data_IF_499609134078
#
_entry.id   IF_499609134078
#
_cell.length_a   1.000
_cell.length_b   1.000
_cell.length_c   1.000
_cell.angle_alpha   90.00
_cell.angle_beta   90.00
_cell.angle_gamma   90.00
#
_symmetry.space_group_name_H-M   'P 1'
#
loop_
_entity.id
_entity.type
_entity.pdbx_description
1 polymer ?
#
# COMPACT_ATOMS: atom_id res chain seq x y z
N UNK A 1 10.66 -2.83 -26.97
CA UNK A 1 12.07 -3.30 -26.02
C UNK A 1 11.25 -3.09 -24.75
N UNK A 2 9.94 -3.96 -24.67
CA UNK A 2 10.03 -4.47 -23.38
C UNK A 2 8.85 -5.35 -23.83
N UNK A 3 9.32 -7.02 -23.85
CA UNK A 3 8.14 -7.59 -23.98
C UNK A 3 7.42 -8.22 -23.09
N UNK A 4 6.58 -8.11 -22.15
CA UNK A 4 5.77 -8.74 -21.82
C UNK A 4 5.05 -9.86 -22.09
N UNK A 5 5.29 -11.40 -21.79
CA UNK A 5 4.52 -12.39 -21.96
C UNK A 5 3.33 -12.92 -21.52
N UNK A 6 2.60 -12.32 -22.22
CA UNK A 6 1.12 -12.64 -22.32
C UNK A 6 0.85 -14.22 -22.40
N UNK A 7 0.07 -14.65 -21.38
CA UNK A 7 -0.45 -16.58 -21.37
C UNK A 7 -1.75 -16.76 -21.37
N UNK A 8 -2.03 -17.60 -22.03
CA UNK A 8 -3.36 -17.67 -22.34
C UNK A 8 -3.62 -18.89 -21.25
N UNK A 9 -4.38 -19.76 -20.39
CA UNK A 9 -4.54 -20.53 -19.76
C UNK A 9 -5.44 -21.51 -20.25
N UNK A 10 -6.23 -20.86 -21.53
CA UNK A 10 -7.88 -21.66 -21.85
C UNK A 10 -6.75 -22.48 -23.16
N UNK A 11 -5.83 -21.84 -23.55
CA UNK A 11 -4.92 -22.48 -24.78
C UNK A 11 -3.66 -23.38 -24.32
N UNK A 12 -3.42 -23.74 -23.33
CA UNK A 12 -2.53 -24.65 -22.71
C UNK A 12 -2.85 -26.09 -22.31
N UNK A 13 -2.45 -26.37 -23.36
CA UNK A 13 -2.40 -28.33 -23.44
C UNK A 13 -1.59 -29.01 -22.07
N UNK A 14 -1.22 -28.34 -22.04
CA UNK A 14 0.27 -28.89 -20.73
C UNK A 14 1.58 -29.76 -21.60
N UNK A 15 1.76 -29.36 -22.81
CA UNK A 15 2.37 -30.03 -23.70
C UNK A 15 4.16 -29.58 -22.93
N UNK A 16 4.79 -28.75 -22.42
CA UNK A 16 5.83 -28.49 -21.67
C UNK A 16 6.76 -28.13 -23.08
N UNK A 17 6.54 -28.03 -24.36
CA UNK A 17 7.09 -27.77 -25.48
C UNK A 17 8.01 -26.12 -24.97
N UNK A 18 7.30 -25.34 -24.05
CA UNK A 18 7.77 -24.18 -24.37
C UNK A 18 8.85 -24.12 -22.93
N UNK A 19 9.16 -24.97 -21.79
CA UNK A 19 9.54 -25.31 -21.20
C UNK A 19 11.39 -25.81 -21.90
N UNK A 20 10.99 -26.67 -22.55
CA UNK A 20 11.69 -27.57 -23.51
C UNK A 20 12.74 -27.10 -24.16
N UNK A 21 12.12 -25.59 -24.93
CA UNK A 21 12.31 -24.79 -25.87
C UNK A 21 13.55 -23.80 -24.95
N UNK A 22 13.16 -23.48 -23.62
CA UNK A 22 13.97 -22.74 -23.07
C UNK A 22 15.18 -22.98 -22.61
N UNK A 23 15.14 -24.53 -21.99
CA UNK A 23 16.07 -25.29 -21.24
C UNK A 23 17.22 -25.55 -22.57
N UNK A 24 17.18 -25.81 -23.21
CA UNK A 24 17.76 -26.21 -24.66
C UNK A 24 18.43 -25.03 -24.60
N UNK A 25 18.39 -24.00 -24.88
CA UNK A 25 19.08 -22.68 -24.98
C UNK A 25 19.83 -22.06 -23.79
N UNK A 26 19.53 -21.57 -22.77
CA UNK A 26 19.69 -21.07 -21.57
C UNK A 26 20.68 -22.05 -20.86
N UNK A 27 20.32 -23.69 -21.08
CA UNK A 27 20.89 -25.02 -20.03
C UNK A 27 19.99 -25.20 -18.80
N UNK A 28 18.51 -24.28 -18.93
CA UNK A 28 17.79 -24.87 -17.61
C UNK A 28 16.17 -23.77 -17.72
N UNK A 29 15.34 -24.29 -17.52
CA UNK A 29 14.24 -23.78 -17.33
C UNK A 29 13.78 -22.80 -16.76
N UNK A 30 13.59 -21.68 -17.20
CA UNK A 30 13.16 -20.53 -16.22
C UNK A 30 11.05 -20.20 -16.77
N UNK A 31 10.76 -20.53 -17.17
CA UNK A 31 9.27 -20.99 -17.33
C UNK A 31 8.77 -22.26 -16.67
N UNK A 32 7.76 -22.22 -16.55
CA UNK A 32 7.20 -23.07 -15.26
C UNK A 32 5.70 -23.31 -15.76
N UNK A 33 5.13 -24.81 -15.62
CA UNK A 33 3.69 -24.53 -15.77
C UNK A 33 2.83 -25.08 -14.52
N UNK A 34 1.75 -24.07 -14.17
CA UNK A 34 1.10 -24.52 -13.00
C UNK A 34 -0.11 -24.99 -13.92
N UNK A 35 -0.61 -26.61 -12.65
CA UNK A 35 -2.07 -27.21 -12.99
C UNK A 35 -3.11 -26.53 -12.47
N UNK A 36 -3.79 -25.76 -13.31
CA UNK A 36 -5.38 -25.36 -12.76
C UNK A 36 -6.38 -26.39 -12.66
N UNK A 37 -7.89 -26.37 -12.37
CA UNK A 37 -8.87 -27.14 -12.21
C UNK A 37 -9.18 -27.42 -13.75
N UNK A 38 -8.71 -26.44 -14.57
CA UNK A 38 -9.17 -26.53 -15.69
C UNK A 38 -8.02 -25.86 -16.53
N UNK A 39 -6.95 -26.73 -17.06
CA UNK A 39 -6.49 -26.59 -17.75
C UNK A 39 -4.52 -25.73 -16.64
N UNK A 40 -3.82 -25.30 -17.61
CA UNK A 40 -2.44 -25.15 -17.32
C UNK A 40 -2.46 -23.58 -17.48
N UNK A 41 -1.96 -23.00 -16.52
CA UNK A 41 -1.27 -21.53 -16.29
C UNK A 41 0.70 -21.66 -16.51
N UNK A 42 1.07 -21.04 -17.32
CA UNK A 42 2.26 -20.61 -17.78
C UNK A 42 2.95 -19.43 -16.56
N UNK A 43 4.04 -19.45 -16.15
CA UNK A 43 4.77 -19.20 -15.00
C UNK A 43 6.17 -18.57 -15.59
N UNK A 44 5.68 -17.13 -16.09
CA UNK A 44 7.42 -16.80 -16.66
C UNK A 44 7.68 -15.56 -16.27
N UNK A 45 8.61 -14.86 -15.77
CA UNK A 45 8.85 -13.60 -15.27
C UNK A 45 8.51 -11.87 -16.22
N UNK A 46 7.89 -11.39 -16.09
CA UNK A 46 6.98 -10.41 -16.11
C UNK A 46 8.37 -9.08 -16.73
N UNK A 47 9.48 -9.05 -15.80
CA UNK A 47 10.23 -8.01 -16.40
C UNK A 47 10.10 -6.89 -15.67
N UNK A 48 9.61 -6.75 -14.53
CA UNK A 48 8.43 -5.89 -13.69
C UNK A 48 9.44 -4.43 -13.92
N UNK A 49 8.39 -3.29 -13.74
CA UNK A 49 9.14 -1.71 -14.10
C UNK A 49 9.88 -1.74 -12.57
N UNK A 50 9.58 -2.06 -11.32
CA UNK A 50 9.92 -1.80 -10.10
C UNK A 50 9.75 -3.68 -9.58
N UNK A 51 10.74 -4.58 -9.60
CA UNK A 51 11.08 -6.09 -9.30
C UNK A 51 11.00 -5.57 -7.83
N UNK A 52 10.23 -6.98 -7.26
CA UNK A 52 10.35 -6.71 -5.57
C UNK A 52 11.13 -8.25 -5.60
N UNK A 53 11.37 -8.55 -6.23
CA UNK A 53 12.79 -9.46 -5.90
C UNK A 53 14.06 -8.46 -5.94
N UNK A 54 14.26 -7.57 -6.39
CA UNK A 54 15.26 -6.81 -6.24
C UNK A 54 15.76 -5.95 -4.89
N UNK A 55 14.79 -5.68 -5.06
CA UNK A 55 13.98 -4.83 -3.48
C UNK A 55 14.40 -5.77 -2.31
N UNK A 56 14.22 -6.98 -2.40
CA UNK A 56 14.32 -7.86 -1.22
C UNK A 56 15.60 -8.67 -1.40
N UNK A 57 16.36 -8.46 -2.65
CA UNK A 57 17.61 -9.07 -2.24
C UNK A 57 18.99 -8.28 -1.26
N UNK A 58 18.94 -8.47 -0.22
CA UNK A 58 19.99 -7.79 0.58
C UNK A 58 21.34 -8.08 0.48
N UNK A 59 21.69 -8.57 -0.58
CA UNK A 59 22.81 -9.00 -1.55
C UNK A 59 23.68 -7.84 -2.97
N UNK A 60 22.28 -7.48 -2.69
CA UNK A 60 21.91 -7.10 -4.20
C UNK A 60 22.31 -7.50 -5.04
N UNK A 61 22.40 -8.55 -5.58
CA UNK A 61 22.57 -9.40 -6.78
C UNK A 61 21.51 -9.32 -7.45
N UNK A 62 20.49 -8.83 -7.60
CA UNK A 62 19.39 -8.75 -8.53
C UNK A 62 19.35 -7.68 -9.12
N UNK A 63 19.51 -6.65 -10.69
CA UNK A 63 19.56 -5.52 -10.91
C UNK A 63 19.15 -5.52 -12.44
N UNK A 64 18.36 -4.14 -12.51
CA UNK A 64 17.70 -4.07 -13.78
C UNK A 64 19.06 -3.51 -14.77
N UNK A 65 19.01 -4.34 -16.21
CA UNK A 65 19.89 -3.34 -17.31
C UNK A 65 19.13 -3.61 -18.30
N UNK A 66 18.60 -2.36 -19.33
CA UNK A 66 18.28 -2.45 -20.39
C UNK A 66 16.84 -2.44 -20.62
N UNK A 67 15.93 -2.47 -19.12
CA UNK A 67 14.81 -3.16 -18.92
C UNK A 67 14.87 -4.57 -18.78
N UNK A 68 15.75 -5.29 -18.35
CA UNK A 68 15.86 -6.53 -18.17
C UNK A 68 15.61 -6.36 -16.83
N UNK A 69 15.67 -7.82 -16.07
CA UNK A 69 15.84 -8.08 -14.59
C UNK A 69 16.61 -9.16 -14.51
N UNK A 70 17.86 -8.98 -13.88
CA UNK A 70 18.96 -10.35 -14.16
C UNK A 70 19.38 -11.03 -12.69
N UNK A 71 20.15 -11.88 -12.66
CA UNK A 71 20.43 -12.19 -11.21
C UNK A 71 22.00 -12.47 -11.48
N UNK A 72 23.02 -11.78 -10.87
CA UNK A 72 24.25 -11.59 -10.98
C UNK A 72 24.60 -12.89 -9.82
N UNK A 73 24.88 -14.41 -10.72
CA UNK A 73 25.34 -15.32 -10.15
C UNK A 73 26.52 -15.26 -9.26
N UNK A 74 27.78 -14.67 -9.15
CA UNK A 74 28.82 -14.69 -8.49
C UNK A 74 28.62 -13.84 -7.10
N UNK A 75 27.13 -12.91 -6.94
CA UNK A 75 27.15 -11.90 -6.03
C UNK A 75 25.82 -12.60 -5.32
N UNK A 76 25.17 -13.62 -6.21
CA UNK A 76 23.81 -14.28 -5.69
C UNK A 76 24.38 -15.66 -4.26
N UNK A 77 23.99 -15.43 -3.35
CA UNK A 77 24.12 -16.82 -2.05
C UNK A 77 23.41 -17.75 -2.24
N UNK A 78 22.09 -18.06 -2.96
CA UNK A 78 21.35 -18.75 -3.08
C UNK A 78 20.58 -19.22 -1.89
N UNK A 79 20.29 -17.63 -1.35
CA UNK A 79 19.38 -17.49 -0.02
C UNK A 79 17.99 -17.96 -0.19
N UNK A 80 16.81 -17.93 -1.46
CA UNK A 80 16.23 -18.12 -2.04
C UNK A 80 14.97 -16.94 -1.58
N UNK A 81 15.70 -16.06 -0.78
CA UNK A 81 14.46 -14.84 -0.67
C UNK A 81 13.91 -14.59 -1.54
N UNK A 82 14.51 -14.27 -3.32
CA UNK A 82 13.94 -13.77 -4.31
C UNK A 82 12.82 -14.40 -4.16
N UNK A 83 12.25 -15.74 -4.52
CA UNK A 83 11.45 -16.63 -4.92
C UNK A 83 10.18 -15.80 -3.89
N UNK A 84 10.27 -15.77 -2.53
CA UNK A 84 9.12 -15.85 -1.82
C UNK A 84 8.70 -13.79 -2.02
N UNK A 85 9.91 -13.03 -2.68
CA UNK A 85 9.24 -11.80 -3.07
C UNK A 85 8.88 -11.78 -4.58
N UNK A 86 9.00 -12.74 -4.94
CA UNK A 86 8.53 -13.00 -6.51
C UNK A 86 6.80 -12.69 -6.73
N UNK A 87 5.82 -11.72 -7.15
CA UNK A 87 4.54 -12.17 -6.50
C UNK A 87 3.68 -13.00 -7.64
N UNK A 88 4.81 -13.31 -8.62
CA UNK A 88 4.11 -14.03 -10.05
C UNK A 88 4.87 -15.60 -9.53
N UNK A 89 5.68 -15.56 -9.20
CA UNK A 89 6.38 -17.14 -8.46
C UNK A 89 7.29 -17.51 -9.73
N UNK A 90 7.69 -16.97 -10.42
CA UNK A 90 8.85 -16.72 -11.66
C UNK A 90 10.43 -17.00 -11.48
N UNK A 91 10.88 -17.14 -10.19
CA UNK A 91 12.06 -17.51 -9.46
C UNK A 91 11.83 -18.79 -9.13
N UNK A 92 13.05 -19.38 -9.51
CA UNK A 92 13.17 -20.92 -8.97
C UNK A 92 14.90 -21.09 -8.54
N UNK A 93 15.50 -22.19 -8.34
CA UNK A 93 16.99 -22.50 -7.82
C UNK A 93 17.02 -24.03 -8.17
N UNK A 94 17.93 -24.02 -8.81
CA UNK A 94 19.20 -25.43 -9.49
C UNK A 94 20.18 -25.13 -8.22
N UNK A 95 21.07 -26.12 -8.41
CA UNK A 95 22.26 -26.68 -8.17
C UNK A 95 23.29 -25.61 -8.43
N UNK A 96 23.04 -24.77 -9.76
CA UNK A 96 23.43 -23.63 -10.31
C UNK A 96 23.50 -22.40 -9.65
N UNK A 97 22.56 -22.27 -8.78
CA UNK A 97 22.14 -20.70 -8.46
C UNK A 97 20.44 -20.70 -8.56
N UNK A 98 20.59 -19.42 -8.51
CA UNK A 98 18.70 -19.18 -8.72
C UNK A 98 18.49 -18.32 -9.95
N UNK A 99 17.39 -19.02 -10.52
CA UNK A 99 17.07 -19.10 -11.84
C UNK A 99 15.79 -18.25 -12.32
N UNK A 100 15.89 -17.52 -12.57
CA UNK A 100 14.62 -16.30 -13.57
C UNK A 100 14.90 -16.16 -15.14
N UNK A 101 14.31 -16.18 -15.60
CA UNK A 101 13.99 -15.41 -17.08
C UNK A 101 14.53 -13.65 -17.04
N UNK A 102 16.15 -14.21 -18.14
CA UNK A 102 16.62 -12.71 -18.50
C UNK A 102 16.86 -12.45 -19.54
N UNK A 103 15.98 -13.38 -20.51
CA UNK A 103 15.44 -13.12 -21.90
C UNK A 103 16.79 -13.35 -22.88
N UNK A 104 17.89 -13.87 -22.43
CA UNK A 104 19.19 -15.00 -22.89
C UNK A 104 18.97 -14.90 -24.27
N UNK A 105 17.46 -15.52 -24.71
CA UNK A 105 17.52 -16.18 -25.78
C UNK A 105 17.37 -15.16 -27.08
N UNK A 106 16.85 -13.94 -26.07
CA UNK A 106 16.58 -12.84 -27.76
C UNK A 106 18.02 -11.77 -28.07
N UNK A 107 18.57 -12.01 -29.55
CA UNK A 107 19.67 -11.50 -29.63
C UNK A 107 19.61 -10.29 -30.44
N UNK A 108 18.28 -9.95 -30.88
CA UNK A 108 18.25 -8.41 -31.57
C UNK A 108 16.45 -7.88 -30.51
N UNK A 109 16.54 -6.84 -30.77
CA UNK A 109 15.35 -5.95 -30.26
C UNK A 109 14.06 -6.65 -31.42
N UNK A 110 13.10 -7.52 -31.18
CA UNK A 110 12.02 -7.92 -32.17
C UNK A 110 11.92 -9.26 -32.62
N UNK A 111 13.09 -10.03 -31.54
CA UNK A 111 12.95 -11.46 -31.94
C UNK A 111 11.53 -11.77 -31.48
N UNK A 112 11.41 -13.27 -31.62
CA UNK A 112 10.25 -13.92 -31.05
C UNK A 112 11.04 -15.09 -30.07
N UNK A 113 10.97 -14.73 -28.70
CA UNK A 113 11.34 -15.49 -27.45
C UNK A 113 11.06 -17.05 -27.91
N UNK A 114 12.10 -18.02 -27.15
CA UNK A 114 12.08 -19.13 -27.36
C UNK A 114 10.70 -19.86 -26.92
N UNK A 115 10.16 -19.65 -25.80
CA UNK A 115 9.39 -20.22 -24.71
C UNK A 115 8.09 -19.50 -26.28
N UNK A 116 7.67 -18.74 -27.03
CA UNK A 116 6.86 -18.46 -27.55
C UNK A 116 6.68 -18.94 -28.43
N UNK A 117 7.76 -18.94 -29.81
CA UNK A 117 8.17 -19.62 -30.61
C UNK A 117 7.56 -21.20 -30.79
N UNK A 118 7.92 -22.07 -29.44
CA UNK A 118 7.73 -23.85 -29.29
C UNK A 118 6.27 -23.64 -29.12
N UNK A 119 5.41 -22.73 -28.92
CA UNK A 119 4.23 -22.70 -28.46
C UNK A 119 2.96 -22.46 -29.59
N UNK A 120 3.15 -23.67 -30.11
CA UNK A 120 1.99 -23.89 -31.41
C UNK A 120 0.25 -23.64 -30.66
N UNK A 121 -0.39 -23.74 -29.61
CA UNK A 121 -1.51 -23.65 -29.46
C UNK A 121 -1.79 -22.26 -29.18
N UNK A 122 -0.22 -21.18 -29.29
CA UNK A 122 -0.91 -19.78 -29.16
C UNK A 122 -1.09 -19.46 -27.79
N UNK A 123 -0.72 -20.59 -26.55
CA UNK A 123 -0.71 -19.50 -25.09
C UNK A 123 0.26 -19.07 -24.82
N UNK A 124 1.31 -18.88 -25.64
CA UNK A 124 2.40 -17.85 -24.97
C UNK A 124 2.18 -16.59 -26.19
N UNK A 125 2.59 -15.51 -25.91
CA UNK A 125 2.23 -14.18 -26.75
C UNK A 125 3.51 -13.53 -26.11
N UNK A 126 4.74 -12.68 -26.85
CA UNK A 126 5.57 -11.84 -26.86
C UNK A 126 4.89 -10.48 -27.75
N UNK A 127 4.43 -9.76 -26.38
CA UNK A 127 4.18 -8.18 -27.21
C UNK A 127 5.04 -7.44 -26.65
N UNK A 128 4.78 -6.68 -27.91
CA UNK A 128 5.36 -5.09 -27.43
C UNK A 128 4.33 -4.19 -26.40
N UNK A 129 4.54 -3.85 -25.11
CA UNK A 129 3.43 -2.94 -24.87
C UNK A 129 2.84 -2.42 -25.42
N UNK A 130 3.56 -0.98 -26.22
CA UNK A 130 3.03 -0.34 -26.54
C UNK A 130 2.34 -0.36 -28.09
N UNK A 131 2.23 -1.47 -29.23
CA UNK A 131 1.63 -1.84 -29.87
C UNK A 131 0.68 -2.58 -29.70
N UNK A 132 0.57 -3.17 -28.56
CA UNK A 132 -0.92 -3.50 -28.20
C UNK A 132 -1.71 -2.88 -27.89
N UNK A 133 -0.96 -1.79 -27.47
CA UNK A 133 -2.33 -0.52 -26.85
C UNK A 133 -1.89 0.30 -28.29
N UNK A 134 -1.53 0.38 -29.00
CA UNK A 134 -2.15 1.12 -30.40
C UNK A 134 -3.32 0.42 -30.99
N UNK A 135 -3.06 -0.93 -31.51
CA UNK A 135 -3.68 -1.78 -32.02
C UNK A 135 -4.94 -2.23 -31.37
N UNK A 136 -4.96 -2.06 -30.30
CA UNK A 136 -6.72 -1.41 -29.37
C UNK A 136 -7.54 -0.42 -30.10
N UNK A 137 -6.37 0.84 -29.90
CA UNK A 137 -6.98 1.80 -30.42
C UNK A 137 -7.54 1.89 -31.89
N UNK A 138 -7.09 1.17 -33.05
CA UNK A 138 -7.21 1.63 -34.05
C UNK A 138 -8.54 0.63 -34.70
N UNK A 139 -9.28 0.20 -33.69
CA UNK A 139 -10.80 -0.54 -33.38
C UNK A 139 -11.88 0.16 -33.02
N UNK A 140 -11.86 1.26 -32.78
CA UNK A 140 -12.51 2.32 -31.90
C UNK A 140 -13.18 3.52 -32.63
N UNK A 141 -12.42 3.68 -33.89
CA UNK A 141 -13.29 4.83 -34.89
C UNK A 141 -14.32 4.93 -35.13
N UNK A 142 -15.73 5.18 -34.42
CA UNK A 142 -16.54 6.13 -35.35
C UNK A 142 -17.98 6.56 -34.21
N UNK A 143 -18.21 7.65 -33.98
CA UNK A 143 -19.55 7.97 -33.98
C UNK A 143 -20.24 8.63 -31.90
N UNK A 144 -19.50 9.23 -31.64
CA UNK A 144 -20.51 10.38 -30.56
C UNK A 144 -22.07 9.87 -30.61
N UNK A 145 -22.44 9.60 -29.55
CA UNK A 145 -24.16 9.86 -29.45
C UNK A 145 -24.36 9.53 -27.68
N UNK A 146 -24.86 10.41 -27.56
CA UNK A 146 -25.42 11.02 -25.77
C UNK A 146 -25.71 10.26 -25.21
N UNK A 147 -26.12 9.39 -23.79
CA UNK A 147 -26.83 9.96 -22.83
C UNK A 147 -26.98 8.58 -21.97
N UNK A 148 -27.30 8.72 -20.56
CA UNK A 148 -28.20 8.21 -19.46
C UNK A 148 -27.54 7.32 -18.60
N UNK A 149 -28.47 7.18 -17.09
CA UNK A 149 -27.83 6.73 -16.39
C UNK A 149 -28.06 5.24 -15.87
N UNK A 150 -27.56 4.74 -15.42
CA UNK A 150 -27.35 3.53 -13.85
C UNK A 150 -26.51 3.28 -13.56
N UNK A 151 -26.66 3.52 -12.02
CA UNK A 151 -25.88 2.87 -11.15
C UNK A 151 -25.97 1.20 -10.88
N UNK A 152 -25.01 0.16 -11.20
CA UNK A 152 -24.84 -0.82 -11.02
C UNK A 152 -23.24 -1.02 -10.10
N UNK A 153 -23.12 -1.96 -9.26
CA UNK A 153 -21.63 -1.68 -8.23
C UNK A 153 -20.82 -2.67 -8.90
N UNK A 154 -19.68 -2.85 -8.80
CA UNK A 154 -18.11 -3.47 -8.78
C UNK A 154 -17.32 -3.95 -10.06
N UNK A 155 -16.79 -3.46 -10.08
CA UNK A 155 -15.60 -4.10 -10.89
C UNK A 155 -14.08 -3.27 -9.94
N UNK A 156 -12.90 -4.35 -9.74
CA UNK A 156 -11.74 -3.59 -8.56
C UNK A 156 -11.11 -2.79 -9.18
N UNK A 157 -11.22 -2.17 -10.71
CA UNK A 157 -10.82 -0.88 -11.16
C UNK A 157 -11.10 0.32 -10.22
N UNK A 158 -11.44 0.10 -9.34
CA UNK A 158 -11.77 0.92 -8.36
C UNK A 158 -10.54 1.63 -7.83
N UNK A 159 -9.44 1.16 -7.71
CA UNK A 159 -8.05 1.81 -7.22
C UNK A 159 -7.61 2.75 -6.72
N UNK A 160 -7.40 3.87 -7.98
CA UNK A 160 -7.16 5.30 -8.55
C UNK A 160 -8.36 5.69 -7.74
N UNK A 161 -9.63 6.30 -8.33
CA UNK A 161 -10.32 6.67 -7.21
C UNK A 161 -10.54 6.78 -6.33
N UNK A 162 -10.55 5.44 -5.64
CA UNK A 162 -10.66 5.05 -4.38
C UNK A 162 -9.26 5.90 -3.40
N UNK A 163 -8.35 5.50 -3.75
CA UNK A 163 -6.72 5.80 -3.53
C UNK A 163 -7.10 7.44 -3.54
N UNK A 164 -7.71 8.06 -4.09
CA UNK A 164 -7.27 9.46 -4.37
C UNK A 164 -8.45 9.94 -4.12
N UNK A 165 -10.02 9.40 -3.53
CA UNK A 165 -11.48 10.10 -3.26
C UNK A 165 -10.85 10.70 -2.18
N UNK A 166 -11.17 11.92 -2.72
CA UNK A 166 -11.25 13.39 -1.08
C UNK A 166 -9.92 13.88 -1.45
N UNK A 167 -8.75 14.06 -2.71
CA UNK A 167 -7.52 14.25 -2.52
C UNK A 167 -7.15 14.27 -3.77
N UNK A 168 -7.57 13.77 -4.72
CA UNK A 168 -7.54 14.46 -6.65
C UNK A 168 -7.63 15.74 -6.69
N UNK A 169 -6.93 16.53 -6.97
CA UNK A 169 -6.54 17.55 -7.49
C UNK A 169 -6.83 18.05 -8.89
N UNK A 170 -7.09 17.07 -9.43
CA UNK A 170 -7.66 16.69 -10.93
C UNK A 170 -6.54 17.64 -11.75
N UNK A 171 -5.01 16.74 -11.15
CA UNK A 171 -4.04 17.10 -11.77
C UNK A 171 -3.95 17.02 -13.64
N UNK A 172 -4.47 16.12 -13.39
CA UNK A 172 -4.22 15.23 -15.32
C UNK A 172 -3.11 13.83 -14.98
N UNK A 173 -2.24 14.10 -14.14
CA UNK A 173 -1.30 13.15 -14.12
C UNK A 173 -1.26 11.54 -14.25
N UNK A 174 -2.25 11.32 -13.37
CA UNK A 174 -3.16 9.93 -14.02
C UNK A 174 -3.38 9.62 -15.20
N UNK A 175 -4.30 10.27 -15.56
CA UNK A 175 -4.21 10.65 -17.28
C UNK A 175 -3.29 10.22 -18.75
N UNK A 176 -2.25 11.70 -17.70
CA UNK A 176 -1.03 11.64 -18.89
C UNK A 176 -0.01 10.31 -18.67
N UNK A 177 -0.39 9.20 -17.13
CA UNK A 177 0.84 8.31 -17.25
C UNK A 177 0.02 6.82 -17.47
N UNK A 178 -1.16 7.21 -17.98
CA UNK A 178 -2.03 5.79 -18.33
C UNK A 178 -1.29 5.54 -19.09
N UNK A 179 -0.74 3.73 -19.39
CA UNK A 179 -0.55 3.47 -20.64
C UNK A 179 -1.63 3.24 -21.41
N UNK A 180 -2.83 2.69 -21.23
CA UNK A 180 -4.31 2.00 -21.87
C UNK A 180 -5.25 3.05 -22.03
N UNK A 181 -4.72 4.39 -21.42
CA UNK A 181 -5.89 5.37 -21.94
C UNK A 181 -7.40 5.30 -21.43
N UNK A 182 -7.52 4.38 -19.80
CA UNK A 182 -8.24 3.75 -19.20
C UNK A 182 -8.66 5.10 -18.09
N UNK A 183 -7.69 6.08 -18.36
CA UNK A 183 -8.00 7.77 -17.15
C UNK A 183 -8.25 8.83 -18.02
N UNK A 184 -9.56 9.55 -17.64
CA UNK A 184 -9.64 10.94 -17.93
C UNK A 184 -10.30 11.60 -17.27
N UNK A 185 -9.59 13.01 -16.93
CA UNK A 185 -10.21 13.56 -16.16
C UNK A 185 -11.75 14.46 -16.91
N UNK A 186 -12.77 14.66 -16.85
CA UNK A 186 -13.89 15.05 -17.08
C UNK A 186 -14.49 15.68 -15.75
N UNK A 187 -15.14 16.94 -15.26
CA UNK A 187 -15.65 17.71 -14.67
C UNK A 187 -15.32 17.40 -13.32
N UNK A 188 -14.09 17.45 -12.99
CA UNK A 188 -13.10 17.62 -12.09
C UNK A 188 -13.15 16.23 -11.05
N UNK A 189 -13.20 15.03 -11.82
CA UNK A 189 -12.73 13.69 -11.05
C UNK A 189 -11.80 12.88 -12.20
N UNK A 190 -11.35 11.87 -12.08
CA UNK A 190 -10.87 10.90 -13.03
C UNK A 190 -11.71 9.68 -12.87
N UNK A 191 -12.14 9.67 -13.93
CA UNK A 191 -13.36 8.79 -14.95
C UNK A 191 -12.34 7.41 -15.39
N UNK A 192 -12.49 6.24 -14.98
CA UNK A 192 -11.67 5.17 -14.85
C UNK A 192 -12.43 3.89 -15.99
N UNK A 193 -12.35 3.99 -17.33
CA UNK A 193 -12.73 3.23 -18.18
C UNK A 193 -12.40 1.38 -17.36
N UNK A 194 -12.98 1.12 -17.03
CA UNK A 194 -12.91 -0.37 -16.29
C UNK A 194 -12.05 -1.34 -17.49
N UNK A 195 -12.74 -1.35 -18.45
CA UNK A 195 -12.39 -2.38 -19.84
C UNK A 195 -11.11 -2.15 -20.13
N UNK A 196 -10.74 -0.59 -20.14
CA UNK A 196 -9.16 -0.18 -20.50
C UNK A 196 -8.48 -0.90 -19.37
N UNK A 197 -8.66 -0.51 -18.38
CA UNK A 197 -7.91 -0.35 -17.07
C UNK A 197 -6.88 -1.99 -17.03
N UNK A 198 -5.71 -1.93 -17.35
CA UNK A 198 -5.20 -3.26 -17.08
C UNK A 198 -4.27 -3.06 -15.70
N UNK A 199 -4.89 -2.36 -14.66
CA UNK A 199 -3.99 -2.19 -13.31
C UNK A 199 -2.59 -2.61 -12.90
N UNK A 200 -1.99 -1.49 -14.09
CA UNK A 200 -0.80 -1.66 -14.27
C UNK A 200 -0.32 -1.02 -12.73
N UNK A 201 -0.75 0.38 -11.64
CA UNK A 201 -0.99 0.90 -11.14
C UNK A 201 0.15 1.98 -11.47
N UNK A 202 0.73 2.50 -12.71
CA UNK A 202 1.14 3.87 -13.30
C UNK A 202 0.67 4.94 -12.73
N UNK A 203 -0.71 5.21 -13.31
CA UNK A 203 -1.68 6.13 -12.66
C UNK A 203 -1.16 6.71 -11.18
N UNK A 204 -1.37 5.63 -10.15
CA UNK A 204 -1.09 4.97 -8.41
C UNK A 204 0.22 5.94 -8.62
N UNK A 205 1.14 5.27 -9.12
CA UNK A 205 2.89 5.29 -8.96
C UNK A 205 3.09 6.86 -9.15
N UNK A 206 2.72 7.92 -10.36
CA UNK A 206 2.50 8.64 -10.60
C UNK A 206 1.80 9.95 -10.11
N UNK A 207 0.86 9.15 -9.41
CA UNK A 207 0.33 10.47 -8.27
C UNK A 207 0.56 11.56 -7.98
N UNK A 208 0.33 12.58 -7.68
CA UNK A 208 1.47 13.59 -7.21
C UNK A 208 0.91 13.74 -5.69
N UNK A 209 -0.41 13.36 -5.24
CA UNK A 209 -0.99 13.58 -4.16
C UNK A 209 -0.95 11.86 -3.68
N UNK A 210 0.05 11.04 -4.12
CA UNK A 210 0.41 9.37 -3.72
C UNK A 210 1.99 9.52 -3.80
N UNK A 211 2.50 10.48 -4.26
CA UNK A 211 3.94 10.46 -4.69
C UNK A 211 4.99 11.16 -2.93
N UNK A 212 5.78 10.05 -2.18
CA UNK A 212 6.14 10.05 -1.30
C UNK A 212 7.29 11.33 -0.70
N UNK A 213 7.43 11.75 0.15
CA UNK A 213 8.74 12.36 0.98
C UNK A 213 9.68 11.25 1.11
N UNK A 214 11.01 11.43 0.15
CA UNK A 214 12.30 10.95 0.64
C UNK A 214 11.82 9.16 0.60
N UNK A 215 13.28 9.23 -0.30
CA UNK A 215 13.82 7.90 0.02
C UNK A 215 13.60 7.18 1.28
N UNK A 216 13.29 5.95 1.53
CA UNK A 216 13.68 4.89 2.48
C UNK A 216 12.55 5.46 3.88
N UNK A 217 11.51 6.61 3.63
CA UNK A 217 10.63 6.37 4.51
C UNK A 217 9.42 5.11 4.70
N UNK A 218 9.23 4.69 5.68
CA UNK A 218 7.95 4.00 5.99
C UNK A 218 6.42 4.85 5.47
N UNK A 219 6.73 5.59 5.16
CA UNK A 219 4.98 6.02 4.48
C UNK A 219 5.31 6.74 2.75
N UNK A 220 5.30 5.40 2.50
CA UNK A 220 5.56 5.65 0.98
C UNK A 220 4.15 5.05 0.62
N UNK A 221 3.86 5.69 -0.89
CA UNK A 221 2.88 5.57 -1.95
C UNK A 221 1.73 4.71 -1.65
N UNK A 222 2.18 3.42 -1.47
CA UNK A 222 1.30 2.40 -1.43
C UNK A 222 1.38 2.13 -0.45
N UNK A 223 1.88 2.30 1.10
CA UNK A 223 1.66 2.28 2.04
C UNK A 223 0.09 3.48 2.70
N UNK A 224 0.46 4.61 2.05
CA UNK A 224 -0.42 5.83 2.07
C UNK A 224 -1.54 5.12 1.49
N UNK A 225 -1.87 4.10 0.23
CA UNK A 225 -2.84 4.15 -0.38
C UNK A 225 -3.39 2.93 0.25
N UNK A 226 -2.79 1.91 0.38
CA UNK A 226 -3.66 1.05 1.51
C UNK A 226 -3.92 1.12 2.74
N UNK A 227 -3.41 2.36 3.57
CA UNK A 227 -4.39 2.89 4.45
C UNK A 227 -5.58 3.72 4.19
N UNK A 228 -5.36 4.72 2.79
CA UNK A 228 -6.82 5.03 2.65
C UNK A 228 -7.62 3.96 2.08
N UNK A 229 -7.36 3.01 1.76
CA UNK A 229 -8.27 1.81 1.04
C UNK A 229 -8.67 0.76 2.19
N UNK A 230 -8.14 0.70 3.07
CA UNK A 230 -8.50 0.26 4.09
C UNK A 230 -9.12 0.91 5.14
N UNK A 231 -9.39 2.27 5.49
CA UNK A 231 -9.88 3.11 6.21
C UNK A 231 -11.40 3.60 5.42
N UNK A 232 -11.71 3.49 3.90
CA UNK A 232 -12.85 3.42 3.06
C UNK A 232 -13.66 1.92 3.31
N UNK A 233 -12.38 0.71 2.37
CA UNK A 233 -13.50 -0.66 2.63
C UNK A 233 -14.03 -1.14 3.98
N UNK A 234 -13.42 -0.52 5.12
CA UNK A 234 -13.39 -1.48 6.50
C UNK A 234 -12.89 -2.76 6.16
N UNK A 235 -12.21 -3.01 5.06
CA UNK A 235 -11.00 -4.12 4.65
C UNK A 235 -9.88 -4.38 4.85
N UNK A 236 -8.88 -4.96 4.89
CA UNK A 236 -7.48 -5.06 4.68
C UNK A 236 -7.60 -5.58 3.39
N UNK A 237 -5.77 -5.67 2.68
CA UNK A 237 -5.71 -6.07 1.17
C UNK A 237 -5.53 -7.47 1.42
N UNK A 238 -6.61 -8.13 0.76
CA UNK A 238 -5.70 -9.94 0.48
C UNK A 238 -4.56 -10.01 -0.58
N UNK A 239 -3.55 -10.34 0.55
CA UNK A 239 -2.51 -10.83 -0.21
C UNK A 239 -1.17 -11.80 0.94
N UNK A 240 -0.39 -12.55 0.23
CA UNK A 240 0.49 -13.35 0.92
C UNK A 240 0.86 -12.72 1.75
N UNK A 241 1.32 -13.69 2.53
CA UNK A 241 2.25 -13.18 3.87
C UNK A 241 3.66 -12.57 3.62
N UNK A 242 4.07 -12.51 2.51
CA UNK A 242 5.13 -11.72 1.97
C UNK A 242 5.45 -10.23 3.27
N UNK A 243 6.67 -10.18 3.82
CA UNK A 243 6.80 -8.48 4.21
C UNK A 243 7.53 -7.45 3.07
N UNK A 244 6.92 -6.90 3.05
CA UNK A 244 7.48 -5.34 2.31
C UNK A 244 8.58 -4.67 2.64
N UNK A 245 8.80 -4.76 4.09
CA UNK A 245 9.46 -4.15 4.75
C UNK A 245 11.28 -4.60 4.05
N UNK A 246 12.58 -3.82 3.91
CA UNK A 246 14.07 -4.34 4.15
C UNK A 246 13.95 -5.24 5.10
N UNK A 247 14.23 -6.75 4.65
CA UNK A 247 14.50 -7.57 5.78
C UNK A 247 15.76 -7.60 6.81
N UNK A 248 15.93 -7.81 7.82
CA UNK A 248 16.38 -7.45 8.82
C UNK A 248 18.18 -7.35 9.25
N UNK A 249 18.70 -6.29 9.85
CA UNK A 249 20.33 -6.43 9.85
C UNK A 249 19.76 -6.91 11.59
N UNK A 250 20.75 -7.61 12.38
CA UNK A 250 20.95 -8.19 13.94
C UNK A 250 20.03 -7.20 14.64
N UNK A 251 19.37 -5.97 14.79
CA UNK A 251 18.83 -5.57 16.08
C UNK A 251 17.41 -5.52 15.53
N UNK A 252 17.47 -6.35 14.24
CA UNK A 252 15.82 -6.36 14.03
C UNK A 252 14.86 -7.80 14.06
N UNK A 253 16.04 -8.73 14.56
CA UNK A 253 15.59 -9.98 15.31
C UNK A 253 14.48 -10.23 16.51
N UNK A 254 13.34 -9.73 15.67
CA UNK A 254 12.61 -10.29 16.69
C UNK A 254 12.16 -11.69 17.06
N UNK A 255 12.54 -12.50 17.66
CA UNK A 255 12.18 -13.99 17.55
C UNK A 255 10.74 -13.88 18.41
N UNK A 256 9.86 -13.86 17.66
CA UNK A 256 7.97 -14.41 18.54
C UNK A 256 7.75 -15.86 18.67
N UNK A 257 7.92 -15.98 20.09
CA UNK A 257 7.68 -17.49 20.07
C UNK A 257 6.17 -18.41 20.65
N UNK A 258 5.63 -17.40 20.23
CA UNK A 258 4.11 -17.63 20.15
C UNK A 258 3.35 -18.75 19.19
N UNK A 259 4.47 -18.49 18.07
CA UNK A 259 4.10 -19.96 17.27
C UNK A 259 4.23 -21.51 17.59
N UNK A 260 5.60 -21.33 18.53
CA UNK A 260 5.93 -22.67 19.01
C UNK A 260 5.55 -23.11 20.22
N UNK A 261 4.25 -22.21 20.83
CA UNK A 261 3.56 -22.67 21.80
C UNK A 261 2.20 -22.49 22.46
N UNK A 262 1.51 -21.33 21.35
CA UNK A 262 0.24 -20.94 21.35
C UNK A 262 -0.20 -21.22 20.10
N UNK A 263 -1.61 -22.06 19.86
CA UNK A 263 -1.98 -21.72 18.00
C UNK A 263 -2.45 -20.27 18.35
N UNK A 264 -2.25 -19.60 17.40
CA UNK A 264 -2.95 -18.45 16.93
C UNK A 264 -4.51 -18.37 16.94
N UNK A 265 -5.66 -17.70 17.58
CA UNK A 265 -6.97 -17.48 17.84
C UNK A 265 -7.15 -17.80 16.06
N UNK A 266 -7.80 -18.83 15.45
CA UNK A 266 -8.68 -18.48 14.27
C UNK A 266 -9.62 -17.92 14.24
N UNK A 267 -9.33 -16.71 13.85
CA UNK A 267 -10.33 -15.69 13.79
C UNK A 267 -11.93 -16.12 12.88
N UNK A 268 -11.97 -17.27 12.15
CA UNK A 268 -13.09 -17.50 11.53
C UNK A 268 -13.30 -18.76 12.56
N UNK A 269 -12.82 -19.20 13.61
CA UNK A 269 -13.52 -19.97 14.34
C UNK A 269 -13.42 -19.31 16.18
N UNK A 270 -12.90 -18.65 16.13
CA UNK A 270 -12.83 -18.21 17.66
C UNK A 270 -12.85 -16.85 17.80
N UNK A 271 -13.76 -15.89 18.75
CA UNK A 271 -13.74 -14.47 19.08
C UNK A 271 -12.25 -14.26 19.48
N UNK A 272 -11.65 -13.08 19.23
CA UNK A 272 -10.90 -12.25 19.74
C UNK A 272 -11.03 -11.20 20.45
N UNK A 273 -11.00 -11.48 21.93
CA UNK A 273 -11.25 -10.29 22.85
C UNK A 273 -9.96 -8.88 22.57
N UNK A 274 -10.16 -7.92 22.02
CA UNK A 274 -9.35 -6.77 22.26
C UNK A 274 -9.48 -5.88 22.86
N UNK A 275 -10.45 -6.39 24.33
CA UNK A 275 -10.54 -5.42 25.35
C UNK A 275 -9.28 -4.63 26.39
N UNK A 276 -9.00 -3.82 26.45
CA UNK A 276 -7.60 -3.69 27.79
C UNK A 276 -8.43 -2.60 28.58
N UNK A 277 -7.88 -2.56 29.70
CA UNK A 277 -8.36 -1.63 31.11
C UNK A 277 -7.23 -1.12 31.43
N UNK A 278 -6.97 0.62 31.64
CA UNK A 278 -5.67 0.98 32.25
C UNK A 278 -6.07 1.67 33.56
N UNK A 279 -5.05 1.70 34.29
CA UNK A 279 -5.27 1.68 35.24
C UNK A 279 -5.66 1.30 36.39
N UNK A 280 -5.70 -0.45 36.26
CA UNK A 280 -6.71 -1.09 37.44
C UNK A 280 -5.38 -1.86 38.38
N UNK A 281 -4.60 -1.21 39.13
CA UNK A 281 -3.70 -1.31 40.25
C UNK A 281 -4.20 -0.32 41.33
N UNK A 282 -4.62 0.93 40.99
CA UNK A 282 -4.31 2.18 41.26
C UNK A 282 -5.09 3.62 41.36
N UNK A 283 -6.14 3.45 39.67
CA UNK A 283 -7.22 4.03 39.51
C UNK A 283 -8.92 3.58 40.32
N UNK A 284 -9.09 4.96 40.55
CA UNK A 284 -10.65 4.44 41.29
C UNK A 284 -11.58 4.27 40.36
N UNK A 285 -11.50 5.01 39.33
CA UNK A 285 -12.39 4.45 37.84
C UNK A 285 -11.35 4.18 36.92
N UNK A 286 -10.45 2.92 36.39
CA UNK A 286 -10.35 2.33 35.18
C UNK A 286 -10.53 2.95 33.97
N UNK A 287 -9.68 2.79 33.09
CA UNK A 287 -10.30 3.42 31.38
C UNK A 287 -10.35 2.18 31.35
N UNK A 288 -11.61 1.60 30.75
CA UNK A 288 -11.84 0.61 29.62
C UNK A 288 -11.78 0.73 28.36
N UNK A 289 -10.90 0.52 27.46
CA UNK A 289 -11.62 0.28 26.14
C UNK A 289 -11.92 -1.27 25.19
N UNK A 290 -12.45 -0.89 24.28
CA UNK A 290 -12.59 -2.24 23.38
C UNK A 290 -11.55 -2.66 22.61
N UNK A 291 -10.37 -1.57 21.95
CA UNK A 291 -9.47 -2.31 20.96
C UNK A 291 -7.97 -1.54 21.98
N UNK A 292 -7.05 -2.32 21.95
CA UNK A 292 -5.30 -1.75 22.03
C UNK A 292 -5.29 -0.37 21.14
N UNK A 293 -5.52 -0.67 20.61
CA UNK A 293 -5.56 0.93 19.44
C UNK A 293 -6.19 2.52 20.04
N UNK A 294 -4.94 3.03 20.23
CA UNK A 294 -5.28 4.39 21.06
C UNK A 294 -4.53 5.39 19.76
N UNK A 295 -5.64 6.68 19.97
CA UNK A 295 -5.06 7.83 19.05
C UNK A 295 -4.52 8.60 19.59
N UNK A 296 -3.01 8.92 18.91
CA UNK A 296 -2.06 9.69 20.17
C UNK A 296 -2.58 11.21 20.34
N UNK A 297 -2.31 12.01 21.15
CA UNK A 297 -2.48 13.18 21.39
C UNK A 297 -1.84 14.34 20.14
N UNK A 298 -3.04 14.89 19.72
CA UNK A 298 -2.32 16.21 18.46
C UNK A 298 -3.46 17.33 19.03
N UNK A 299 -2.86 18.51 18.75
CA UNK A 299 -3.36 20.02 19.38
C UNK A 299 -4.43 20.22 18.55
N UNK A 300 -5.05 20.90 18.95
CA UNK A 300 -5.88 22.21 17.83
C UNK A 300 -5.00 23.12 17.76
N UNK A 301 -5.18 23.60 16.50
CA UNK A 301 -3.83 24.25 15.75
C UNK A 301 -2.73 23.82 14.70
N UNK A 302 -2.66 22.65 15.49
CA UNK A 302 -1.85 21.87 14.84
C UNK A 302 -2.54 21.18 13.56
N UNK A 303 -3.48 20.62 14.50
CA UNK A 303 -4.74 20.18 13.04
C UNK A 303 -6.00 20.98 13.37
N UNK A 304 -6.75 21.11 11.93
CA UNK A 304 -7.61 21.76 11.97
C UNK A 304 -9.13 20.79 13.30
N UNK A 305 -10.21 21.80 13.06
CA UNK A 305 -10.99 21.59 13.80
C UNK A 305 -11.55 20.31 13.57
N UNK A 306 -11.88 19.84 12.03
CA UNK A 306 -12.66 18.94 11.55
C UNK A 306 -11.66 17.59 11.79
N UNK A 307 -10.53 17.94 11.60
CA UNK A 307 -9.94 16.64 12.25
C UNK A 307 -9.90 16.20 13.31
N UNK A 308 -10.16 17.34 14.52
CA UNK A 308 -10.23 16.87 15.91
C UNK A 308 -11.80 16.12 15.98
N UNK A 309 -12.48 16.51 15.40
CA UNK A 309 -13.77 16.29 15.53
C UNK A 309 -14.01 14.63 15.08
N UNK A 310 -13.62 14.40 13.88
CA UNK A 310 -13.29 13.36 12.87
C UNK A 310 -12.74 11.97 13.67
N UNK A 311 -11.41 12.78 14.51
CA UNK A 311 -11.05 11.61 15.58
C UNK A 311 -11.70 11.35 16.68
N UNK A 312 -12.38 12.36 17.46
CA UNK A 312 -13.16 12.05 18.40
C UNK A 312 -14.09 11.33 18.27
N UNK A 313 -15.28 11.38 16.74
CA UNK A 313 -16.13 10.42 16.55
C UNK A 313 -15.16 9.09 16.24
N UNK A 314 -14.61 8.97 15.86
CA UNK A 314 -13.53 7.94 15.27
C UNK A 314 -13.56 6.77 16.09
N UNK A 315 -12.49 7.67 17.20
CA UNK A 315 -12.10 6.39 18.89
C UNK A 315 -13.50 6.17 19.52
N UNK A 316 -15.00 6.78 19.32
CA UNK A 316 -15.88 6.47 20.18
C UNK A 316 -16.29 5.36 19.18
N UNK A 317 -16.78 5.32 17.79
CA UNK A 317 -17.12 4.12 16.88
C UNK A 317 -16.55 2.84 17.64
N UNK A 318 -14.92 3.02 17.69
CA UNK A 318 -14.18 1.57 17.93
C UNK A 318 -13.37 1.47 19.17
N UNK A 319 -14.62 2.23 20.34
CA UNK A 319 -14.46 1.98 21.40
C UNK A 319 -13.26 2.18 22.06
N UNK A 320 -12.05 2.84 21.47
CA UNK A 320 -11.10 3.64 21.75
C UNK A 320 -11.67 4.68 22.85
N UNK A 321 -10.44 5.95 22.78
CA UNK A 321 -10.40 6.79 23.53
C UNK A 321 -9.63 7.67 22.16
N UNK A 322 -10.62 9.39 22.57
CA UNK A 322 -9.92 10.65 21.80
C UNK A 322 -8.86 11.77 22.85
N UNK A 323 -7.84 12.04 22.56
CA UNK A 323 -7.10 12.82 22.88
C UNK A 323 -6.80 14.54 22.41
N UNK A 324 -6.84 15.18 23.50
CA UNK A 324 -7.40 16.65 22.91
C UNK A 324 -5.58 17.14 22.25
N UNK A 325 -4.44 16.96 22.82
CA UNK A 325 -3.32 17.06 22.98
C UNK A 325 -2.59 18.48 22.84
N UNK A 326 -2.03 19.27 22.71
CA UNK A 326 -0.98 20.27 23.59
C UNK A 326 -1.92 21.66 23.76
N UNK A 327 -2.83 21.71 22.84
CA UNK A 327 -3.94 22.50 22.27
C UNK A 327 -5.05 23.40 23.01
N UNK A 328 -5.14 22.85 24.22
CA UNK A 328 -6.45 22.69 24.47
C UNK A 328 -7.85 21.85 24.14
N UNK A 329 -8.89 21.97 24.73
CA UNK A 329 -10.00 21.41 24.19
C UNK A 329 -11.21 21.68 23.53
N UNK A 330 -11.85 21.41 22.17
CA UNK A 330 -12.55 21.98 21.81
C UNK A 330 -14.16 21.96 22.39
N UNK A 331 -14.88 22.04 22.79
CA UNK A 331 -16.21 22.05 23.54
C UNK A 331 -17.08 20.70 22.47
N UNK A 332 -16.73 20.57 21.28
CA UNK A 332 -17.23 19.94 20.28
C UNK A 332 -16.96 18.91 20.94
N UNK A 333 -15.39 18.45 20.36
CA UNK A 333 -14.47 17.52 20.64
C UNK A 333 -14.88 16.52 22.04
N UNK A 334 -15.10 16.92 22.98
CA UNK A 334 -15.48 16.47 24.24
C UNK A 334 -17.04 15.91 24.33
N UNK A 335 -18.22 16.71 23.48
CA UNK A 335 -19.07 16.14 23.02
C UNK A 335 -19.30 14.77 22.33
N UNK A 336 -18.61 14.90 21.27
CA UNK A 336 -18.53 13.49 20.62
C UNK A 336 -17.49 12.69 21.14
N UNK A 337 -16.66 12.41 21.97
CA UNK A 337 -15.66 11.41 22.41
C UNK A 337 -16.41 10.78 23.41
N UNK A 338 -16.56 9.53 23.15
CA UNK A 338 -17.27 8.80 24.48
C UNK A 338 -16.02 8.76 26.37
N UNK A 339 -15.22 8.64 25.34
CA UNK A 339 -13.60 8.74 26.48
C UNK A 339 -12.98 9.66 25.95
N UNK A 340 -12.54 10.37 26.54
CA UNK A 340 -11.56 11.95 26.18
C UNK A 340 -10.37 11.59 27.39
N UNK A 341 -8.96 11.65 26.39
CA UNK A 341 -8.04 12.01 27.41
C UNK A 341 -7.65 13.33 27.45
N UNK A 342 -7.15 14.07 28.82
CA UNK A 342 -6.90 15.49 28.63
C UNK A 342 -5.38 15.46 28.95
N UNK A 343 -4.63 16.11 27.69
CA UNK A 343 -3.22 16.53 28.32
C UNK A 343 -2.83 17.71 28.76
N UNK A 344 -1.83 17.27 30.06
CA UNK A 344 -1.77 18.51 30.61
C UNK A 344 0.44 18.34 30.02
N UNK A 345 0.46 19.74 29.58
CA UNK A 345 1.77 19.59 29.01
C UNK A 345 2.41 20.92 29.23
N UNK A 346 3.75 21.11 29.52
CA UNK A 346 4.69 22.17 29.54
C UNK A 346 4.27 23.36 29.61
N UNK A 347 3.03 23.60 28.17
CA UNK A 347 2.85 25.01 27.92
C UNK A 347 1.43 25.67 28.51
N UNK A 348 1.01 24.10 29.02
CA UNK A 348 -0.55 24.57 29.76
C UNK A 348 -1.90 24.88 29.20
N UNK A 349 -1.40 25.54 27.68
CA UNK A 349 -2.25 26.01 26.67
C UNK A 349 -4.21 25.44 27.18
N UNK A 350 -5.07 26.00 27.94
CA UNK A 350 -6.04 25.80 28.01
C UNK A 350 -6.47 24.91 28.62
N UNK A 351 -5.52 24.86 29.74
CA UNK A 351 -5.59 23.68 30.96
C UNK A 351 -6.00 24.69 32.26
N UNK A 352 -7.20 24.32 32.55
CA UNK A 352 -8.06 24.69 33.76
C UNK A 352 -8.55 23.76 34.85
N UNK A 353 -8.81 23.60 36.06
CA UNK A 353 -9.52 22.54 36.91
C UNK A 353 -10.83 22.25 36.13
N UNK A 354 -11.64 22.91 35.55
CA UNK A 354 -12.98 22.29 34.58
C UNK A 354 -12.31 21.89 33.37
N UNK A 355 -10.88 22.00 32.81
CA UNK A 355 -10.77 20.81 31.88
C UNK A 355 -10.16 19.67 32.42
N UNK A 356 -9.73 19.98 33.54
CA UNK A 356 -8.98 18.85 34.08
C UNK A 356 -9.85 17.92 34.58
N UNK A 357 -11.31 17.66 34.70
CA UNK A 357 -12.14 16.89 35.74
C UNK A 357 -13.26 16.75 34.25
N UNK A 358 -13.28 16.96 33.33
CA UNK A 358 -13.87 16.66 31.95
C UNK A 358 -13.24 15.42 31.31
N UNK A 359 -11.96 15.09 31.80
CA UNK A 359 -11.60 13.97 30.51
C UNK A 359 -11.51 12.83 32.02
N UNK A 360 -11.61 11.55 31.02
CA UNK A 360 -11.87 10.45 31.74
C UNK A 360 -10.35 9.83 31.90
N UNK A 361 -8.80 10.66 31.73
CA UNK A 361 -7.51 10.39 31.85
C UNK A 361 -7.10 11.47 31.58
N UNK A 362 -5.98 11.57 32.40
CA UNK A 362 -5.11 13.18 32.56
C UNK A 362 -3.71 12.31 31.37
N UNK A 363 -3.39 12.75 30.72
CA UNK A 363 -1.55 12.65 29.59
C UNK A 363 -0.74 13.54 30.45
N UNK A 364 -0.01 13.05 31.22
CA UNK A 364 1.34 13.53 31.41
C UNK A 364 2.36 14.26 30.55
N UNK A 365 1.92 15.21 29.57
CA UNK A 365 3.45 14.42 28.25
C UNK A 365 4.53 15.24 28.64
N UNK A 366 5.68 14.45 29.22
CA UNK A 366 7.27 14.93 29.27
C UNK A 366 7.58 15.26 28.45
N UNK A 367 7.25 14.98 26.77
CA UNK A 367 8.21 15.07 25.58
C UNK A 367 7.25 14.04 24.18
N UNK A 368 7.91 13.94 23.44
CA UNK A 368 7.78 13.84 22.28
C UNK A 368 8.77 13.25 20.71
N UNK A 369 8.75 12.05 20.65
CA UNK A 369 9.51 11.18 20.01
C UNK A 369 10.47 12.52 18.83
N UNK A 370 9.30 12.96 18.26
CA UNK A 370 9.75 14.02 17.26
C UNK A 370 10.91 15.12 17.52
N UNK A 371 10.79 15.33 18.65
CA UNK A 371 11.65 16.42 19.05
C UNK A 371 12.04 16.21 20.27
N UNK A 372 12.74 15.20 21.05
CA UNK A 372 13.45 15.16 22.50
C UNK A 372 13.71 16.24 23.11
N UNK A 373 13.23 16.56 24.43
CA UNK A 373 14.11 17.78 25.15
C UNK A 373 13.07 19.26 24.61
N UNK A 374 12.00 19.22 23.44
CA UNK A 374 11.41 20.38 23.53
C UNK A 374 9.78 20.50 23.43
N UNK A 375 9.58 21.66 23.70
CA UNK A 375 8.14 21.36 23.91
C UNK A 375 7.36 21.69 22.05
N UNK A 376 6.13 21.24 22.45
CA UNK A 376 5.11 21.58 20.90
C UNK A 376 5.71 23.11 21.02
N UNK A 377 5.70 23.41 19.12
CA UNK A 377 5.75 24.64 18.53
C UNK A 377 4.30 24.68 17.51
N UNK A 378 4.05 25.59 17.33
CA UNK A 378 2.58 26.22 16.60
C UNK A 378 3.65 27.37 15.99
N UNK A 379 2.95 27.90 14.35
CA UNK A 379 3.43 29.01 14.04
C UNK A 379 2.40 29.89 14.07
N UNK A 380 3.17 31.37 14.43
CA UNK A 380 1.71 32.32 14.16
C UNK A 380 0.98 32.83 13.83
N UNK A 381 1.34 32.04 12.49
CA UNK A 381 0.13 32.49 11.19
C UNK A 381 -1.18 31.14 11.66
N UNK A 382 -1.09 30.21 12.48
CA UNK A 382 -1.95 28.99 12.99
C UNK A 382 -2.41 29.59 13.89
N UNK A 383 -1.95 30.91 14.68
CA UNK A 383 -2.77 31.21 16.17
C UNK A 383 -3.99 31.86 15.53
N UNK A 384 -5.22 31.40 15.01
CA UNK A 384 -6.22 32.04 14.63
C UNK A 384 -7.09 32.69 16.33
N UNK A 385 -8.03 33.42 15.98
CA UNK A 385 -8.57 34.05 17.35
C UNK A 385 -9.52 33.06 18.06
N UNK A 386 -9.76 31.45 17.57
CA UNK A 386 -10.40 30.85 17.95
C UNK A 386 -9.14 29.76 19.07
N UNK A 387 -8.17 29.44 17.92
CA UNK A 387 -6.98 28.84 18.81
C UNK A 387 -6.30 29.89 19.91
N UNK A 388 -6.70 30.60 19.54
CA UNK A 388 -5.77 31.98 20.51
C UNK A 388 -7.05 31.50 22.10
N UNK A 389 -8.18 32.02 21.85
CA UNK A 389 -9.70 32.21 22.56
C UNK A 389 -9.09 30.27 23.48
N UNK A 390 -9.05 29.33 22.70
CA UNK A 390 -8.90 27.84 23.80
C UNK A 390 -7.63 27.64 24.26
N UNK A 391 -6.44 28.39 23.74
CA UNK A 391 -5.49 28.03 24.37
C UNK A 391 -5.08 29.27 25.63
N UNK A 392 -6.13 30.72 25.75
CA UNK A 392 -6.04 31.51 27.06
C UNK A 392 -4.76 31.78 26.27
N UNK A 393 -4.21 32.12 25.32
CA UNK A 393 -3.52 33.33 24.44
C UNK A 393 -4.02 34.58 24.05
N UNK A 394 -3.10 35.77 23.91
CA UNK A 394 -3.74 36.65 22.72
C UNK A 394 -3.47 36.30 21.36
N UNK A 395 -4.25 37.05 20.46
CA UNK A 395 -4.12 36.34 19.64
C UNK A 395 -2.90 36.95 18.55
N UNK A 396 -2.13 36.52 17.66
CA UNK A 396 -1.09 36.51 16.96
C UNK A 396 0.17 35.87 17.47
N UNK A 397 -0.04 35.82 18.71
CA UNK A 397 1.54 35.58 19.32
C UNK A 397 2.27 34.11 19.36
#
# INVERSE_FOLDING_TARGET
MVQILLTDPEKCDGCNDCIEACEKITGHASIFLNELEDGYHAIVCQQCVDPACARGCFRDAIRKEHGIVKIEQEACIGCKLCMLMCPIGAITYSENGMIKCDQSCIEKPGDTPACVAACEKGCLEAVDVREVVSDIQKGFELKAATSSSSLTPSSPSSDLAAATQGLCVFCGTCEMVCPVDAIKVVDNHPEIDKKKCIMCGSCLAACPVLLPSGAGSIWDPRTIANIRYTSKAGKYVLRGFGTERRLPNFDDILIVPAQASIAPVDKYREPCNTQVTLGTRYAEEPLTLQTPVLIAGMSFGALSRESKLALAKGSTMVGSCANTGEGGMLPEERELADKLIVQYSSGRFGVSSEYLNVGDAIEVKIGQGAKPGMGGHLLAEKVSPEVAKIRGIPEGT
#
